data_IF_784245807180
#
_entry.id   IF_784245807180
#
_cell.length_a   1.000
_cell.length_b   1.000
_cell.length_c   1.000
_cell.angle_alpha   90.00
_cell.angle_beta   90.00
_cell.angle_gamma   90.00
#
_symmetry.space_group_name_H-M   'P 1'
#
loop_
_entity.id
_entity.type
_entity.pdbx_description
1 polymer ?
#
# COMPACT_ATOMS: atom_id res chain seq x y z
N UNK A 1 -8.93 -24.97 0.47
CA UNK A 1 -9.70 -24.49 2.24
C UNK A 1 -8.73 -22.98 2.33
N UNK A 2 -9.80 -21.49 2.81
CA UNK A 2 -8.83 -20.33 2.93
C UNK A 2 -7.30 -20.62 3.86
N UNK A 3 -7.67 -21.05 4.47
CA UNK A 3 -6.47 -21.54 6.15
C UNK A 3 -5.51 -21.95 4.79
N UNK A 4 -5.80 -22.70 4.23
CA UNK A 4 -4.77 -23.81 3.33
C UNK A 4 -4.02 -22.60 2.37
N UNK A 5 -5.01 -22.16 1.62
CA UNK A 5 -5.14 -20.97 0.71
C UNK A 5 -3.66 -20.21 0.83
N UNK A 6 -4.31 -19.42 1.56
CA UNK A 6 -3.24 -18.35 2.76
C UNK A 6 -2.02 -18.24 3.04
N UNK A 7 -1.89 -20.02 3.56
CA UNK A 7 -0.63 -20.40 3.60
C UNK A 7 -0.06 -20.43 2.60
N UNK A 8 -0.20 -21.15 1.65
CA UNK A 8 0.24 -21.65 0.38
C UNK A 8 0.74 -20.24 -0.11
N UNK A 9 -0.09 -19.25 -0.11
CA UNK A 9 0.15 -17.91 -0.83
C UNK A 9 1.29 -17.28 0.22
N UNK A 10 1.34 -17.39 1.35
CA UNK A 10 1.98 -16.79 2.33
C UNK A 10 3.87 -17.30 2.04
N UNK A 11 3.86 -18.67 1.72
CA UNK A 11 5.33 -19.47 2.11
C UNK A 11 5.71 -19.35 0.47
N UNK A 12 5.11 -18.95 -0.50
CA UNK A 12 5.30 -18.72 -2.34
C UNK A 12 5.96 -17.62 -2.26
N UNK A 13 5.08 -16.46 -1.52
CA UNK A 13 5.84 -14.87 -1.08
C UNK A 13 7.28 -15.27 -1.04
N UNK A 14 6.75 -15.49 0.52
CA UNK A 14 8.55 -15.48 1.18
C UNK A 14 9.96 -16.66 0.34
N UNK A 15 8.94 -17.77 -0.48
CA UNK A 15 10.15 -18.08 -0.82
C UNK A 15 10.55 -17.05 -2.23
N UNK A 16 9.52 -16.43 -2.49
CA UNK A 16 10.14 -15.28 -3.80
C UNK A 16 11.50 -13.85 -2.97
N UNK A 17 11.01 -13.82 -2.06
CA UNK A 17 11.60 -12.42 -1.44
C UNK A 17 12.22 -12.35 -0.38
N UNK A 18 13.09 -13.93 0.19
CA UNK A 18 13.48 -14.02 1.45
C UNK A 18 14.63 -14.55 0.49
N UNK A 19 14.80 -15.57 -0.65
CA UNK A 19 15.78 -16.09 -1.11
C UNK A 19 16.85 -15.10 -1.79
N UNK A 20 18.70 -14.94 -1.01
CA UNK A 20 19.56 -14.19 -1.65
C UNK A 20 19.44 -13.81 -2.58
N UNK A 21 19.48 -14.53 -3.30
CA UNK A 21 19.51 -13.67 -4.63
C UNK A 21 18.19 -12.84 -5.40
N UNK A 22 17.12 -13.14 -4.85
CA UNK A 22 16.02 -12.15 -4.92
C UNK A 22 16.20 -11.29 -3.79
N UNK A 23 15.97 -10.86 -2.89
CA UNK A 23 16.84 -9.89 -1.67
C UNK A 23 17.22 -8.49 -2.30
N UNK A 24 18.05 -8.99 -3.31
CA UNK A 24 18.96 -7.78 -3.96
C UNK A 24 17.82 -7.31 -5.25
N UNK A 25 17.16 -7.60 -5.30
CA UNK A 25 15.95 -6.94 -6.58
C UNK A 25 15.09 -6.29 -5.68
N UNK A 26 14.98 -6.85 -4.30
CA UNK A 26 14.07 -6.31 -3.54
C UNK A 26 14.57 -5.02 -3.71
N UNK A 27 15.62 -5.02 -3.26
CA UNK A 27 16.69 -3.63 -2.40
C UNK A 27 15.98 -2.27 -3.40
N UNK A 28 15.94 -2.72 -4.79
CA UNK A 28 15.70 -1.96 -5.96
C UNK A 28 14.39 -2.07 -6.00
N UNK A 29 13.63 -2.69 -5.78
CA UNK A 29 12.19 -3.47 -6.39
C UNK A 29 11.10 -2.38 -5.27
N UNK A 30 11.26 -1.72 -4.14
CA UNK A 30 10.16 -1.12 -3.35
C UNK A 30 9.68 -0.13 -4.50
N UNK A 31 9.90 0.50 -5.48
CA UNK A 31 8.80 0.95 -6.17
C UNK A 31 8.19 -0.24 -6.70
N UNK A 32 8.70 -0.55 -7.33
CA UNK A 32 7.64 -1.40 -8.58
C UNK A 32 6.60 -2.58 -7.11
N UNK A 33 7.30 -2.61 -6.04
CA UNK A 33 6.27 -3.66 -4.80
C UNK A 33 4.98 -2.49 -5.05
N UNK A 34 5.43 -1.79 -4.71
CA UNK A 34 4.22 -0.14 -4.41
C UNK A 34 3.00 -0.12 -5.47
N UNK A 35 3.66 -0.25 -6.42
CA UNK A 35 2.87 0.08 -7.47
C UNK A 35 2.50 -1.39 -8.31
N UNK A 36 2.47 -2.33 -7.58
CA UNK A 36 1.68 -3.87 -7.58
C UNK A 36 0.53 -3.68 -6.60
N UNK A 37 1.53 -3.49 -5.19
CA UNK A 37 0.40 -3.78 -4.06
C UNK A 37 -0.42 -2.51 -3.56
N UNK A 38 -0.01 -1.34 -4.69
CA UNK A 38 -0.76 -0.34 -3.84
C UNK A 38 -2.37 -0.81 -4.33
N UNK A 39 -3.53 -0.06 -3.29
CA UNK A 39 -4.73 -0.59 -3.35
C UNK A 39 -5.46 0.42 -4.92
N UNK A 40 -4.82 1.53 -5.02
CA UNK A 40 -5.42 2.10 -6.19
C UNK A 40 -5.19 1.44 -7.43
N UNK A 41 -4.45 0.90 -7.85
CA UNK A 41 -4.34 -0.07 -9.42
C UNK A 41 -5.12 -1.05 -9.25
N UNK A 42 -5.15 -1.76 -7.76
CA UNK A 42 -6.08 -3.19 -7.51
C UNK A 42 -7.65 -2.77 -7.78
N UNK A 43 -7.97 -1.75 -7.14
CA UNK A 43 -9.20 -1.39 -7.21
C UNK A 43 -10.07 -0.70 -8.56
N UNK A 44 -8.94 -0.46 -9.46
CA UNK A 44 -9.19 0.90 -10.23
C UNK A 44 -10.27 0.36 -11.71
N UNK A 45 -11.38 0.73 -11.46
CA UNK A 45 -11.91 0.38 -13.02
C UNK A 45 -13.13 -0.86 -12.24
N UNK A 46 -12.57 -1.59 -10.90
CA UNK A 46 -13.72 -1.99 -10.51
C UNK A 46 -14.89 -1.36 -9.66
N UNK A 47 -16.12 -1.95 -9.43
CA UNK A 47 -17.22 -1.28 -8.50
C UNK A 47 -16.84 -1.77 -6.97
N UNK A 48 -18.02 -0.98 -6.48
CA UNK A 48 -16.86 -1.02 -5.21
C UNK A 48 -18.05 -1.73 -4.75
N UNK A 49 -17.95 -2.17 -3.57
CA UNK A 49 -19.45 -2.79 -3.05
C UNK A 49 -19.77 -2.34 -1.39
N UNK A 50 -18.97 -1.60 -0.90
CA UNK A 50 -19.14 -1.00 0.35
C UNK A 50 -18.86 0.38 0.40
N UNK A 51 -18.98 1.50 1.11
CA UNK A 51 -18.87 2.70 0.87
C UNK A 51 -17.56 2.54 1.27
N UNK A 52 -16.51 3.81 0.83
CA UNK A 52 -15.38 4.08 1.29
C UNK A 52 -15.33 5.37 2.07
N UNK A 53 -14.32 5.13 3.57
CA UNK A 53 -14.97 6.22 4.56
C UNK A 53 -13.04 6.41 4.43
N UNK A 54 -13.15 7.92 4.56
CA UNK A 54 -12.03 8.42 4.72
C UNK A 54 -11.82 8.34 6.00
N UNK A 55 -10.65 7.65 6.63
CA UNK A 55 -10.12 7.14 8.00
C UNK A 55 -9.26 8.34 8.82
N UNK A 56 -8.99 9.56 8.23
CA UNK A 56 -9.00 10.84 8.60
C UNK A 56 -10.42 11.40 9.02
N UNK A 57 -10.73 11.95 8.51
CA UNK A 57 -12.26 12.45 8.73
C UNK A 57 -13.80 12.17 8.94
N UNK A 58 -13.55 10.72 8.85
CA UNK A 58 -15.05 10.05 8.58
C UNK A 58 -15.97 10.01 7.59
N UNK A 59 -15.42 10.96 6.71
CA UNK A 59 -16.98 10.97 5.90
C UNK A 59 -16.42 10.23 4.45
N UNK A 60 -17.25 9.97 3.87
CA UNK A 60 -17.60 9.08 2.74
C UNK A 60 -17.18 9.91 1.76
N UNK A 61 -15.98 9.18 1.28
CA UNK A 61 -15.31 9.37 0.08
C UNK A 61 -15.48 8.94 -1.08
N UNK A 62 -16.19 7.59 -1.37
CA UNK A 62 -16.38 7.01 -2.53
C UNK A 62 -18.40 6.00 -2.09
N UNK A 63 -18.98 6.26 -2.76
CA UNK A 63 -20.34 5.25 -2.57
C UNK A 63 -20.34 4.10 -3.26
N UNK A 64 -20.91 3.12 -2.52
CA UNK A 64 -21.12 1.76 -3.27
C UNK A 64 -21.97 1.64 -4.46
N UNK A 65 -21.35 0.78 -5.21
CA UNK A 65 -22.31 0.36 -6.41
C UNK A 65 -21.89 1.17 -7.52
N UNK A 66 -21.16 2.07 -7.58
CA UNK A 66 -20.24 2.39 -8.58
C UNK A 66 -18.41 2.18 -8.98
N UNK A 67 -18.73 2.27 -10.16
CA UNK A 67 -17.03 2.11 -10.83
C UNK A 67 -15.97 3.09 -10.14
N UNK A 68 -14.82 3.00 -9.42
CA UNK A 68 -14.06 3.58 -9.30
C UNK A 68 -12.76 4.10 -10.30
N UNK A 69 -12.77 5.13 -10.74
CA UNK A 69 -11.23 5.66 -11.55
C UNK A 69 -10.22 5.51 -10.62
N UNK A 70 -9.42 5.73 -11.27
CA UNK A 70 -7.91 5.65 -10.84
C UNK A 70 -7.34 6.86 -10.61
N UNK A 71 -7.88 7.95 -10.66
CA UNK A 71 -7.78 9.16 -9.78
C UNK A 71 -8.46 9.09 -8.39
N UNK A 72 -9.43 9.01 -8.43
CA UNK A 72 -10.55 8.63 -7.01
C UNK A 72 -9.40 7.58 -6.33
N UNK A 73 -9.33 6.37 -7.11
CA UNK A 73 -8.73 5.17 -6.36
C UNK A 73 -7.65 5.60 -5.80
N UNK A 74 -6.47 6.89 -6.33
CA UNK A 74 -5.49 7.34 -5.83
C UNK A 74 -5.22 8.04 -4.50
N UNK A 75 -6.51 9.37 -4.47
CA UNK A 75 -6.98 9.58 -3.53
C UNK A 75 -7.33 9.37 -2.27
N UNK A 76 -8.14 7.85 -2.24
CA UNK A 76 -8.70 6.71 -1.58
C UNK A 76 -7.17 6.36 -0.57
N UNK A 77 -6.51 5.94 -1.73
CA UNK A 77 -5.12 5.11 -0.53
C UNK A 77 -4.28 6.40 -0.08
N UNK A 78 -4.41 7.81 -1.04
CA UNK A 78 -3.24 8.67 -0.21
C UNK A 78 -3.91 8.83 1.00
N UNK A 79 -5.33 9.15 1.32
CA UNK A 79 -6.39 9.24 2.82
C UNK A 79 -5.94 8.25 3.99
N UNK A 80 -5.30 7.14 3.14
CA UNK A 80 -4.52 5.96 4.35
C UNK A 80 -5.59 4.93 4.33
N UNK A 81 -6.44 4.56 2.87
CA UNK A 81 -7.58 3.52 2.99
C UNK A 81 -6.82 2.31 2.37
N UNK A 82 -6.75 1.02 3.18
CA UNK A 82 -6.05 0.13 2.56
C UNK A 82 -6.32 -0.93 2.88
N UNK A 83 -8.02 -1.24 2.84
CA UNK A 83 -9.17 -1.93 3.20
C UNK A 83 -10.50 -1.23 1.92
N UNK A 84 -10.46 -2.24 0.42
CA UNK A 84 -11.65 -2.11 0.04
C UNK A 84 -12.34 -2.81 -0.44
N UNK A 85 -13.74 -3.27 -0.40
CA UNK A 85 -14.53 -4.53 -0.46
C UNK A 85 -14.96 -4.40 -2.40
N UNK A 86 -14.61 -4.70 -3.20
CA UNK A 86 -14.74 -4.48 -4.49
C UNK A 86 -16.39 -6.22 -4.93
N UNK A 87 -16.87 -5.23 -6.10
CA UNK A 87 -17.86 -6.17 -6.27
C UNK A 87 -17.14 -7.15 -7.81
N UNK A 88 -16.91 -8.44 -8.00
CA UNK A 88 -16.94 -8.95 -9.27
C UNK A 88 -18.11 -10.03 -9.49
N UNK A 89 -18.55 -9.27 -10.23
CA UNK A 89 -19.89 -10.34 -10.67
C UNK A 89 -20.43 -11.03 -9.52
N UNK A 90 -20.99 -9.63 -9.04
CA UNK A 90 -22.04 -10.37 -7.82
C UNK A 90 -20.86 -11.03 -6.41
N UNK A 91 -19.84 -11.37 -6.52
CA UNK A 91 -19.38 -11.67 -5.67
C UNK A 91 -18.50 -10.50 -4.49
N UNK A 92 -18.17 -10.29 -3.26
CA UNK A 92 -17.81 -9.35 -2.62
C UNK A 92 -16.25 -9.89 -2.81
N UNK A 93 -15.25 -9.23 -3.02
CA UNK A 93 -13.93 -9.54 -2.80
C UNK A 93 -12.70 -8.13 -1.94
N UNK A 94 -12.13 -8.83 -0.78
CA UNK A 94 -11.79 -7.56 -0.05
C UNK A 94 -10.30 -7.95 -0.87
N UNK A 95 -9.93 -6.11 -1.41
CA UNK A 95 -8.81 -5.57 -1.66
C UNK A 95 -8.01 -5.25 -0.35
N UNK A 96 -6.64 -5.69 0.18
CA UNK A 96 -5.82 -4.80 0.95
C UNK A 96 -4.85 -4.62 0.41
N UNK A 97 -4.22 -3.42 0.55
CA UNK A 97 -2.84 -2.61 0.37
C UNK A 97 -2.25 -2.64 1.06
N UNK A 98 -0.76 -1.93 0.82
CA UNK A 98 0.20 -2.47 1.78
C UNK A 98 1.05 -1.14 2.92
N UNK A 99 -0.60 -0.46 3.01
CA UNK A 99 0.18 0.66 3.76
C UNK A 99 0.69 2.24 3.08
N UNK A 100 1.05 2.11 1.84
CA UNK A 100 1.84 3.22 1.37
C UNK A 100 1.22 4.21 0.72
N UNK A 101 1.83 5.80 0.96
CA UNK A 101 0.81 6.95 0.89
C UNK A 101 1.63 7.51 -0.02
N UNK A 102 1.51 8.65 -0.66
CA UNK A 102 2.11 9.91 -0.56
C UNK A 102 2.06 11.04 0.43
N UNK A 103 3.64 11.17 0.96
CA UNK A 103 3.47 11.70 1.94
C UNK A 103 3.44 13.14 1.92
N UNK A 104 3.25 14.17 0.83
CA UNK A 104 3.01 15.26 0.95
C UNK A 104 1.80 15.54 1.22
N UNK A 105 0.86 14.28 1.72
CA UNK A 105 -0.79 14.16 2.18
C UNK A 105 -0.58 14.64 3.35
N UNK A 106 0.84 14.20 4.36
CA UNK A 106 0.52 14.63 5.64
C UNK A 106 1.85 15.36 6.36
N UNK A 107 2.39 16.12 5.69
CA UNK A 107 3.57 16.53 5.86
C UNK A 107 3.64 18.11 5.23
N UNK A 108 3.61 19.43 6.12
CA UNK A 108 3.32 20.40 5.49
C UNK A 108 4.53 21.37 4.89
N UNK A 109 5.57 20.53 4.62
CA UNK A 109 6.58 20.60 3.58
C UNK A 109 6.73 19.92 2.61
N UNK A 110 7.34 20.12 1.02
CA UNK A 110 8.09 18.97 0.06
C UNK A 110 8.78 17.99 0.87
N UNK A 111 7.98 16.25 0.36
CA UNK A 111 8.77 15.40 1.07
C UNK A 111 9.85 15.38 0.37
N UNK A 112 10.10 16.04 -0.97
CA UNK A 112 11.63 15.92 -1.74
C UNK A 112 12.69 16.47 -1.36
N UNK A 113 12.53 17.64 0.04
CA UNK A 113 13.03 18.74 0.79
C UNK A 113 13.85 17.63 1.84
N UNK A 114 13.65 16.60 1.90
CA UNK A 114 14.17 15.58 2.74
C UNK A 114 14.37 14.25 2.71
N UNK A 115 14.66 14.78 1.16
CA UNK A 115 14.66 13.30 0.61
C UNK A 115 14.09 12.13 -0.28
N UNK A 116 12.62 12.50 0.45
CA UNK A 116 11.52 11.19 0.21
C UNK A 116 11.44 11.44 -1.59
N UNK A 117 11.29 10.25 -1.83
CA UNK A 117 11.22 11.09 -3.37
C UNK A 117 10.20 9.04 -3.98
N UNK A 118 9.24 8.55 -3.31
CA UNK A 118 8.56 7.33 -3.35
C UNK A 118 7.64 7.55 -2.57
N UNK A 119 6.77 6.64 -2.48
CA UNK A 119 5.73 6.92 -1.37
C UNK A 119 6.01 5.91 -0.18
N UNK A 120 5.39 6.57 1.01
CA UNK A 120 5.80 6.50 2.46
C UNK A 120 5.18 5.30 2.89
N UNK A 121 5.53 4.78 4.02
CA UNK A 121 4.62 3.54 5.31
C UNK A 121 4.24 4.32 6.06
N UNK A 122 2.80 4.55 5.63
CA UNK A 122 1.77 5.07 6.76
C UNK A 122 1.97 5.19 8.20
N UNK A 123 1.87 3.72 8.82
CA UNK A 123 1.83 3.67 9.97
C UNK A 123 3.27 4.10 10.89
N UNK A 124 4.55 4.13 9.74
CA UNK A 124 5.69 4.35 10.54
C UNK A 124 5.47 5.75 10.60
N UNK A 125 5.26 6.63 9.61
CA UNK A 125 4.81 8.09 9.12
C UNK A 125 4.11 8.59 10.24
N UNK A 126 2.96 8.29 10.99
CA UNK A 126 2.25 8.21 11.73
C UNK A 126 2.70 8.33 13.41
N UNK A 127 3.51 7.03 13.60
CA UNK A 127 3.90 6.93 14.47
C UNK A 127 5.30 7.87 15.13
N UNK A 128 5.88 8.78 13.78
CA UNK A 128 7.56 9.46 14.10
C UNK A 128 6.72 10.63 14.17
N UNK A 129 5.50 11.03 13.53
CA UNK A 129 4.11 12.52 13.66
C UNK A 129 3.82 12.38 15.30
N UNK A 130 3.30 11.45 15.61
CA UNK A 130 2.54 11.11 16.83
C UNK A 130 3.64 11.67 18.20
N UNK A 131 4.84 10.78 17.82
CA UNK A 131 5.51 11.04 18.58
C UNK A 131 5.96 12.31 19.06
N UNK A 132 6.07 12.80 18.11
CA UNK A 132 6.67 14.55 18.27
C UNK A 132 5.23 15.60 18.79
N UNK A 133 4.63 14.86 19.13
CA UNK A 133 3.52 15.80 19.79
C UNK A 133 3.08 17.12 18.78
N UNK A 134 1.92 17.71 19.17
CA UNK A 134 1.64 18.68 18.15
C UNK A 134 2.46 19.88 18.29
N UNK A 135 2.98 20.22 19.23
CA UNK A 135 4.07 22.05 19.21
C UNK A 135 5.13 21.92 18.79
N UNK A 136 5.39 20.70 17.70
CA UNK A 136 6.60 20.70 16.78
C UNK A 136 7.21 21.27 15.93
N UNK A 137 8.05 22.04 15.57
CA UNK A 137 8.30 22.76 14.48
C UNK A 137 8.72 22.74 13.41
N UNK A 138 8.43 23.15 12.52
CA UNK A 138 8.33 22.63 10.97
C UNK A 138 10.08 21.72 10.76
N UNK A 139 11.14 23.22 10.95
CA UNK A 139 12.44 22.50 11.06
C UNK A 139 12.56 21.47 11.56
N UNK A 140 11.79 20.96 13.07
CA UNK A 140 12.16 20.19 13.77
C UNK A 140 11.83 18.61 13.11
N UNK A 141 10.21 18.73 12.58
CA UNK A 141 10.11 17.70 12.13
C UNK A 141 10.82 17.21 10.93
N UNK A 142 11.04 18.79 9.76
CA UNK A 142 11.97 18.30 8.95
C UNK A 142 13.20 16.82 9.14
N UNK A 143 13.91 17.51 9.95
CA UNK A 143 15.44 17.12 10.67
C UNK A 143 14.93 15.33 11.05
N UNK A 144 14.22 15.49 11.81
CA UNK A 144 13.19 13.82 12.18
C UNK A 144 12.99 13.27 11.01
N UNK A 145 12.08 13.50 9.92
CA UNK A 145 11.43 13.05 9.20
C UNK A 145 12.76 12.58 8.02
N UNK A 146 13.90 13.77 7.87
CA UNK A 146 14.99 13.12 6.99
C UNK A 146 15.87 12.09 7.45
N UNK A 147 15.82 12.02 9.12
CA UNK A 147 16.68 11.15 9.98
C UNK A 147 16.13 9.62 9.75
N UNK A 148 15.07 9.61 9.07
CA UNK A 148 13.96 8.13 9.36
C UNK A 148 13.29 7.93 7.71
N UNK A 149 14.29 8.71 6.80
CA UNK A 149 13.61 8.23 5.30
C UNK A 149 14.09 6.78 5.18
N UNK A 150 15.03 6.19 5.12
CA UNK A 150 15.36 4.45 5.82
C UNK A 150 14.21 3.81 6.32
N UNK A 151 13.56 4.59 7.38
CA UNK A 151 12.09 3.58 7.97
C UNK A 151 11.14 3.92 7.36
N UNK A 152 10.91 4.56 6.88
CA UNK A 152 9.86 5.29 6.30
C UNK A 152 9.70 4.54 4.46
N UNK A 153 10.64 4.93 3.73
CA UNK A 153 11.01 3.66 2.42
C UNK A 153 11.90 2.34 3.19
N UNK A 154 11.63 1.89 3.49
CA UNK A 154 12.35 0.53 3.75
C UNK A 154 12.17 -0.19 2.70
N UNK A 155 13.94 -1.18 2.22
CA UNK A 155 14.63 -1.47 1.41
C UNK A 155 14.05 -3.40 1.88
N UNK A 156 12.94 -4.10 2.46
CA UNK A 156 13.26 -5.21 3.24
C UNK A 156 11.43 -5.07 3.20
N UNK A 157 11.00 -6.70 2.74
CA UNK A 157 9.39 -6.81 2.78
C UNK A 157 8.50 -6.42 4.34
N UNK A 158 7.62 -5.78 4.47
CA UNK A 158 6.96 -5.31 5.72
C UNK A 158 5.80 -6.39 5.80
N UNK A 159 5.48 -6.30 7.15
CA UNK A 159 4.22 -7.16 7.18
C UNK A 159 3.04 -7.21 6.45
N UNK A 160 2.93 -5.51 6.19
CA UNK A 160 1.89 -5.08 5.19
C UNK A 160 2.23 -5.49 4.06
N UNK A 161 3.65 -5.58 3.63
CA UNK A 161 3.98 -6.24 1.94
C UNK A 161 3.04 -7.71 1.89
N UNK A 162 3.98 -8.81 2.91
CA UNK A 162 2.96 -10.00 2.88
C UNK A 162 1.83 -10.08 2.97
N UNK A 163 0.84 -9.32 3.99
CA UNK A 163 -0.46 -9.42 3.57
C UNK A 163 -1.28 -8.82 2.38
N UNK A 164 -0.67 -7.82 1.82
CA UNK A 164 -1.26 -7.06 0.43
C UNK A 164 -0.60 -8.60 -0.87
N UNK A 165 0.36 -8.79 -0.53
CA UNK A 165 0.60 -9.95 -1.63
C UNK A 165 -0.29 -11.14 -1.53
N UNK A 166 -0.90 -11.65 -0.12
CA UNK A 166 -1.53 -11.99 0.21
C UNK A 166 -2.79 -11.99 -0.74
N UNK A 167 -3.23 -10.95 -0.75
CA UNK A 167 -4.85 -10.13 -1.15
C UNK A 167 -4.47 -10.20 -2.38
N UNK A 168 -3.12 -9.91 -2.93
CA UNK A 168 -3.29 -9.66 -4.60
C UNK A 168 -2.61 -10.97 -5.49
N UNK A 169 -2.43 -12.18 -4.70
CA UNK A 169 -2.30 -13.66 -5.33
C UNK A 169 -3.84 -13.65 -5.02
N UNK A 170 -4.39 -13.95 -4.73
CA UNK A 170 -6.19 -14.54 -3.91
C UNK A 170 -6.89 -13.74 -5.29
N UNK A 171 -6.58 -11.85 -5.43
CA UNK A 171 -7.45 -11.83 -6.13
C UNK A 171 -7.12 -11.59 -7.57
N UNK A 172 -6.10 -12.19 -7.87
CA UNK A 172 -5.76 -12.24 -9.40
C UNK A 172 -6.86 -13.17 -10.34
N UNK A 173 -7.52 -14.66 -9.97
CA UNK A 173 -8.28 -14.86 -10.63
C UNK A 173 -9.60 -14.40 -10.57
N UNK A 174 -9.87 -13.07 -10.31
CA UNK A 174 -10.97 -12.03 -10.02
C UNK A 174 -10.60 -11.02 -11.11
N UNK A 175 -9.56 -10.78 -11.24
CA UNK A 175 -9.21 -9.55 -12.28
C UNK A 175 -8.90 -8.31 -11.45
N UNK A 176 -8.77 -8.88 -10.41
CA UNK A 176 -7.69 -7.19 -9.30
C UNK A 176 -6.36 -7.31 -9.00
N UNK A 177 -5.92 -6.68 -10.11
CA UNK A 177 -4.56 -6.13 -10.38
C UNK A 177 -4.36 -7.15 -11.90
N UNK A 178 -2.86 -6.83 -12.26
CA UNK A 178 -2.13 -7.51 -13.43
C UNK A 178 -0.76 -8.25 -12.56
N UNK A 179 -0.41 -9.24 -14.11
CA UNK A 179 0.67 -9.87 -13.81
C UNK A 179 1.83 -8.95 -14.45
N UNK A 180 3.03 -9.04 -13.74
CA UNK A 180 4.36 -7.90 -14.48
C UNK A 180 5.12 -8.80 -14.22
N UNK A 181 6.73 -7.66 -14.42
CA UNK A 181 7.45 -8.53 -14.30
C UNK A 181 8.20 -8.94 -12.80
N UNK A 182 7.25 -8.18 -11.94
CA UNK A 182 7.43 -8.67 -10.37
C UNK A 182 7.07 -10.41 -10.13
N UNK A 183 6.24 -10.87 -10.76
CA UNK A 183 5.60 -11.99 -10.94
C UNK A 183 6.45 -13.21 -11.10
N UNK A 184 7.61 -12.73 -12.31
CA UNK A 184 8.20 -13.91 -12.71
C UNK A 184 9.61 -13.49 -12.06
N UNK A 185 9.74 -12.75 -11.43
CA UNK A 185 11.08 -12.40 -10.66
C UNK A 185 11.48 -14.10 -9.55
N UNK A 186 9.94 -14.55 -9.29
CA UNK A 186 10.30 -16.03 -8.84
C UNK A 186 10.42 -17.27 -9.68
N UNK A 187 10.46 -16.80 -10.83
CA UNK A 187 10.77 -18.30 -11.55
C UNK A 187 11.97 -18.40 -11.91
#
# INVERSE_FOLDING_TARGET
DEPESVESATNMFKSLFYDPKRYDVMRVGRYKFNKKLSIATRINKHIIAEDIIDPRTGEVMFRAGQVIDLETARRVQNAGVNRVVVDCEGEKRIVIGNNFVDAAEYLPFDPKEVGILEMVHLPTLKAIIDGLGEDVEEEQLKQVIADNVQHLVPKHITDDDMVASISYLLGLPYGIGTTDDIDHLGN
#
